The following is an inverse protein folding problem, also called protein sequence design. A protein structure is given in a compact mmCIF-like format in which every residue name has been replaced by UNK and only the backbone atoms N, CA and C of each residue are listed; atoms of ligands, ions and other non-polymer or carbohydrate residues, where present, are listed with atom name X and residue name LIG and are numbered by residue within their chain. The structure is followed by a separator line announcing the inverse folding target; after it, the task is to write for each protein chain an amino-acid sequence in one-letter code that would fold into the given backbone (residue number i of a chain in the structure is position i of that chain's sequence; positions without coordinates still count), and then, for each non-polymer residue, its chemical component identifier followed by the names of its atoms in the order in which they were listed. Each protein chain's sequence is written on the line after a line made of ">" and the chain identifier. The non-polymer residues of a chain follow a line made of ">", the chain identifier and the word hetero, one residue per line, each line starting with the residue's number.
data_IF_254467312430
#
_entry.id   IF_254467312430
#
_cell.length_a   1.000
_cell.length_b   1.000
_cell.length_c   1.000
_cell.angle_alpha   90.00
_cell.angle_beta   90.00
_cell.angle_gamma   90.00
#
_symmetry.space_group_name_H-M   'P 1'
#
loop_
_entity.id
_entity.type
_entity.pdbx_description
1 polymer ?
#
# COMPACT_ATOMS: atom_id res chain seq x y z
N UNK A 1 3.00 -4.29 -17.81
CA UNK A 1 3.71 -4.48 -18.85
C UNK A 1 4.92 -3.55 -19.68
N UNK A 2 5.98 -4.37 -20.68
CA UNK A 2 6.65 -3.94 -20.72
C UNK A 2 6.73 -2.28 -21.58
N UNK A 3 7.48 -1.03 -21.55
CA UNK A 3 7.17 -0.01 -21.76
C UNK A 3 7.78 -0.05 -23.21
N UNK A 4 6.56 0.88 -24.37
CA UNK A 4 7.01 0.87 -25.68
C UNK A 4 8.54 1.64 -26.17
N UNK A 5 9.02 1.03 -26.90
CA UNK A 5 10.60 1.55 -27.24
C UNK A 5 10.26 3.35 -27.14
N UNK A 6 8.78 3.55 -28.11
CA UNK A 6 8.72 4.82 -28.58
C UNK A 6 8.79 5.73 -27.73
N UNK A 7 8.22 5.66 -26.52
CA UNK A 7 8.37 5.86 -25.04
C UNK A 7 9.72 6.64 -24.71
N UNK A 8 10.52 4.98 -24.72
CA UNK A 8 12.42 5.57 -24.40
C UNK A 8 12.58 6.28 -25.44
N UNK A 9 12.36 6.29 -26.50
CA UNK A 9 13.05 6.87 -27.86
C UNK A 9 12.38 8.91 -27.34
N UNK A 10 11.42 8.83 -26.91
CA UNK A 10 10.99 10.34 -26.24
C UNK A 10 11.67 10.98 -25.43
N UNK A 11 12.51 10.36 -24.47
CA UNK A 11 13.00 10.56 -23.58
C UNK A 11 14.01 10.45 -23.18
N UNK A 12 14.70 10.47 -25.14
CA UNK A 12 16.80 10.30 -25.16
C UNK A 12 16.88 11.31 -26.42
N UNK A 13 18.51 11.65 -26.61
CA UNK A 13 18.53 11.38 -27.99
C UNK A 13 18.28 10.08 -28.74
N UNK A 14 18.78 10.41 -30.25
CA UNK A 14 18.34 9.21 -31.09
C UNK A 14 20.20 8.60 -30.99
N UNK A 15 20.75 9.32 -30.94
CA UNK A 15 22.44 8.19 -30.74
C UNK A 15 22.38 7.92 -29.36
N UNK A 16 22.04 8.06 -28.32
CA UNK A 16 22.10 7.43 -27.02
C UNK A 16 20.92 6.52 -26.75
N UNK A 17 19.87 6.30 -27.47
CA UNK A 17 19.08 5.17 -27.54
C UNK A 17 20.16 4.11 -28.89
N UNK A 18 20.40 4.71 -29.83
CA UNK A 18 20.93 3.18 -30.55
C UNK A 18 21.96 2.64 -30.00
N UNK A 19 22.93 3.44 -28.93
CA UNK A 19 24.08 3.10 -27.89
C UNK A 19 23.35 2.14 -27.00
N UNK A 20 21.92 2.45 -26.35
CA UNK A 20 21.76 1.71 -25.64
C UNK A 20 20.78 0.61 -25.77
N UNK A 21 20.32 0.53 -26.85
CA UNK A 21 20.16 -0.82 -27.92
C UNK A 21 20.96 -1.88 -28.12
N UNK A 22 22.41 -1.24 -28.58
CA UNK A 22 23.54 -2.36 -28.48
C UNK A 22 23.81 -3.00 -27.31
N UNK A 23 23.98 -2.19 -26.49
CA UNK A 23 23.91 -2.77 -24.67
C UNK A 23 23.31 -3.58 -24.11
N UNK A 24 22.07 -3.10 -24.21
CA UNK A 24 20.88 -3.93 -23.68
C UNK A 24 21.04 -5.72 -24.66
N UNK A 25 20.93 -5.83 -25.60
CA UNK A 25 21.57 -6.92 -27.05
C UNK A 25 22.56 -7.48 -26.28
N UNK A 26 23.85 -6.69 -25.57
CA UNK A 26 24.91 -7.54 -25.67
C UNK A 26 24.84 -8.26 -24.08
N UNK A 27 24.36 -8.20 -23.00
CA UNK A 27 23.42 -9.01 -22.07
C UNK A 27 24.75 -9.04 -21.03
N UNK A 28 26.04 -9.21 -21.36
CA UNK A 28 26.99 -9.16 -20.57
C UNK A 28 27.51 -7.55 -20.04
N UNK A 29 27.26 -6.56 -20.37
CA UNK A 29 27.17 -5.13 -19.80
C UNK A 29 26.38 -4.77 -18.69
N UNK A 30 25.74 -5.37 -18.26
CA UNK A 30 24.76 -5.25 -17.33
C UNK A 30 24.68 -6.31 -16.36
N UNK A 31 25.37 -5.43 -15.04
CA UNK A 31 25.40 -6.48 -13.75
C UNK A 31 24.63 -5.63 -12.68
N UNK A 32 24.47 -6.94 -11.76
CA UNK A 32 23.77 -7.12 -10.46
C UNK A 32 22.07 -6.37 -10.76
N UNK A 33 21.56 -7.07 -11.88
CA UNK A 33 19.99 -6.24 -12.65
C UNK A 33 19.20 -6.77 -11.16
N UNK A 34 18.36 -5.90 -11.24
CA UNK A 34 17.69 -5.79 -9.22
C UNK A 34 16.60 -5.12 -9.81
N UNK A 35 15.15 -5.32 -9.82
CA UNK A 35 13.81 -4.59 -9.29
C UNK A 35 13.66 -4.59 -7.95
N UNK A 36 13.27 -3.69 -7.48
CA UNK A 36 12.24 -3.27 -6.52
C UNK A 36 10.44 -3.00 -7.22
N UNK A 37 9.52 -2.73 -6.08
CA UNK A 37 8.41 -2.72 -6.39
C UNK A 37 7.75 -1.45 -5.18
N UNK A 38 7.28 -0.28 -5.32
CA UNK A 38 6.84 0.56 -4.56
C UNK A 38 5.36 0.96 -5.24
N UNK A 39 4.85 -0.09 -4.59
CA UNK A 39 3.32 0.71 -5.02
C UNK A 39 3.07 -0.08 -6.38
N UNK A 40 2.64 0.68 -7.30
CA UNK A 40 2.77 0.44 -8.97
C UNK A 40 3.69 0.67 -9.62
N UNK A 41 4.67 1.10 -9.01
CA UNK A 41 5.92 1.55 -9.68
C UNK A 41 7.14 0.66 -9.47
N UNK A 42 8.16 0.38 -10.55
CA UNK A 42 9.34 -0.82 -10.89
C UNK A 42 9.98 0.00 -11.09
N UNK A 43 10.98 0.42 -9.89
CA UNK A 43 12.34 0.84 -9.86
C UNK A 43 13.55 -0.03 -10.09
N UNK A 44 13.81 -0.28 -11.14
CA UNK A 44 15.22 -0.50 -11.92
C UNK A 44 16.49 -0.41 -10.94
N UNK A 45 17.22 -1.06 -11.16
CA UNK A 45 18.32 -0.83 -10.37
C UNK A 45 19.63 -1.92 -11.34
N UNK A 46 20.40 -1.52 -11.68
CA UNK A 46 21.93 -1.95 -12.28
C UNK A 46 23.45 -1.43 -11.96
N UNK A 47 24.27 -2.03 -12.61
CA UNK A 47 25.32 -1.55 -13.06
C UNK A 47 25.61 -1.70 -14.40
N UNK A 48 25.66 -0.71 -15.49
CA UNK A 48 26.09 -0.98 -16.45
C UNK A 48 27.09 -0.44 -17.34
N UNK A 49 28.07 -1.30 -18.13
CA UNK A 49 29.53 -0.83 -18.40
C UNK A 49 29.12 0.00 -19.65
N UNK A 50 30.47 0.57 -19.76
CA UNK A 50 30.27 1.96 -20.75
C UNK A 50 31.00 1.20 -21.70
N UNK A 51 30.29 1.30 -23.03
CA UNK A 51 30.72 0.39 -24.46
C UNK A 51 32.32 1.44 -24.94
N UNK A 52 33.26 2.01 -24.07
CA UNK A 52 34.47 2.85 -24.38
C UNK A 52 35.48 2.03 -24.19
N UNK A 53 35.36 0.83 -23.05
CA UNK A 53 36.84 -0.01 -22.87
C UNK A 53 37.61 0.60 -21.95
N UNK A 54 37.27 1.09 -20.61
CA UNK A 54 37.75 1.35 -19.71
C UNK A 54 36.60 0.32 -18.54
N UNK A 55 36.96 -0.19 -17.49
CA UNK A 55 36.26 -1.15 -16.70
C UNK A 55 35.00 -0.20 -15.77
N UNK A 56 34.86 0.81 -16.18
CA UNK A 56 33.67 1.96 -15.81
C UNK A 56 32.05 1.24 -15.66
N UNK A 57 31.91 1.19 -14.71
CA UNK A 57 30.29 0.24 -14.43
C UNK A 57 30.23 1.57 -13.48
N UNK A 58 28.13 2.34 -14.17
CA UNK A 58 27.78 3.19 -13.88
C UNK A 58 26.44 3.01 -12.93
N UNK A 59 26.12 3.11 -12.26
CA UNK A 59 24.68 3.09 -11.07
C UNK A 59 24.35 3.16 -12.04
N UNK A 60 22.69 2.88 -12.81
CA UNK A 60 21.87 3.27 -13.57
C UNK A 60 20.26 2.90 -12.86
N UNK A 61 19.55 3.73 -12.62
CA UNK A 61 17.93 3.31 -12.12
C UNK A 61 17.00 4.11 -12.84
N UNK A 62 15.80 3.29 -12.99
CA UNK A 62 15.00 3.63 -13.79
C UNK A 62 13.89 3.09 -13.20
N UNK A 63 12.88 4.23 -13.08
CA UNK A 63 11.36 3.77 -11.96
C UNK A 63 10.59 3.65 -13.92
N UNK A 64 9.84 2.78 -13.53
CA UNK A 64 8.65 2.26 -14.65
C UNK A 64 7.54 2.39 -14.04
N UNK A 65 5.92 3.27 -14.72
CA UNK A 65 4.66 2.46 -14.05
C UNK A 65 4.86 1.65 -15.48
N UNK A 66 4.57 0.30 -14.59
CA UNK A 66 3.88 -1.14 -15.75
C UNK A 66 2.31 -0.79 -16.20
N UNK A 67 1.83 -0.19 -15.66
CA UNK A 67 0.24 -0.35 -16.25
C UNK A 67 0.01 0.94 -17.09
N UNK A 68 0.48 1.79 -16.99
CA UNK A 68 0.67 2.85 -18.12
C UNK A 68 2.04 2.72 -19.37
N UNK A 69 2.81 2.09 -18.66
CA UNK A 69 4.08 1.31 -19.45
C UNK A 69 4.88 2.79 -19.90
N UNK A 70 5.03 3.62 -19.08
CA UNK A 70 5.76 4.47 -18.97
C UNK A 70 7.01 4.82 -17.78
N UNK A 71 7.78 5.63 -18.52
CA UNK A 71 9.08 5.74 -17.47
C UNK A 71 8.63 7.11 -16.88
N UNK A 72 8.62 6.82 -15.27
CA UNK A 72 8.07 7.80 -13.95
C UNK A 72 9.32 8.88 -14.12
N UNK A 73 10.76 8.07 -13.44
CA UNK A 73 12.10 8.73 -13.40
C UNK A 73 12.94 8.18 -13.68
N UNK A 74 14.09 8.53 -13.69
CA UNK A 74 15.43 7.92 -14.30
C UNK A 74 16.70 8.76 -13.90
N UNK A 75 17.43 7.90 -13.35
CA UNK A 75 19.09 8.58 -12.72
C UNK A 75 20.07 7.67 -13.49
N UNK A 76 21.43 7.91 -13.79
CA UNK A 76 22.98 7.60 -14.01
C UNK A 76 23.63 8.25 -13.16
N UNK A 77 25.14 7.70 -13.13
CA UNK A 77 26.42 8.11 -12.07
C UNK A 77 26.86 8.60 -13.42
N UNK A 78 26.55 8.63 -14.61
CA UNK A 78 27.26 8.36 -15.64
C UNK A 78 27.89 10.20 -15.70
N UNK A 79 29.10 10.54 -16.34
CA UNK A 79 28.91 12.06 -17.34
C UNK A 79 27.82 12.29 -17.68
N UNK A 80 27.75 11.76 -18.81
CA UNK A 80 26.59 12.14 -19.67
C UNK A 80 25.24 12.42 -18.75
N UNK A 81 24.98 11.98 -17.81
CA UNK A 81 23.57 12.47 -17.04
C UNK A 81 23.55 13.64 -16.96
N UNK A 82 24.92 13.75 -16.34
CA UNK A 82 25.17 15.07 -15.48
C UNK A 82 25.05 16.36 -16.71
N UNK A 83 25.62 16.28 -17.86
CA UNK A 83 25.92 16.98 -18.88
C UNK A 83 24.39 17.40 -20.07
N UNK A 84 23.98 16.16 -19.86
CA UNK A 84 22.96 16.23 -21.17
C UNK A 84 21.35 16.28 -20.33
N UNK A 85 20.07 16.81 -20.84
CA UNK A 85 18.79 16.58 -20.75
C UNK A 85 18.29 15.40 -21.59
N UNK A 86 18.02 14.16 -20.52
CA UNK A 86 17.49 13.14 -21.07
C UNK A 86 18.09 11.90 -20.64
N UNK A 87 17.45 10.66 -20.66
CA UNK A 87 18.20 9.42 -20.89
C UNK A 87 19.37 9.17 -21.22
N UNK A 88 20.18 8.96 -20.65
CA UNK A 88 21.61 8.26 -21.30
C UNK A 88 21.53 7.03 -21.79
N UNK A 89 22.51 6.66 -22.69
CA UNK A 89 22.65 5.29 -23.14
C UNK A 89 22.54 4.20 -22.16
N UNK A 90 22.58 4.25 -21.16
CA UNK A 90 23.05 3.41 -19.73
C UNK A 90 20.92 3.27 -19.01
N UNK A 91 20.55 4.07 -18.93
CA UNK A 91 19.29 4.13 -18.89
C UNK A 91 18.38 3.31 -19.67
N UNK A 92 18.44 4.14 -20.88
CA UNK A 92 18.24 3.34 -22.25
C UNK A 92 18.04 1.50 -21.96
N UNK A 93 19.30 1.52 -21.86
CA UNK A 93 20.03 0.12 -21.95
C UNK A 93 19.23 -0.69 -20.70
N UNK A 94 19.06 0.12 -19.67
CA UNK A 94 18.58 -0.92 -17.98
C UNK A 94 17.25 -1.20 -18.71
N UNK A 95 16.31 0.04 -19.38
CA UNK A 95 14.73 -0.26 -19.40
C UNK A 95 14.51 -1.40 -20.76
N UNK A 96 15.30 -1.52 -21.70
CA UNK A 96 15.10 -1.87 -22.85
C UNK A 96 15.75 -3.71 -22.39
N UNK A 97 16.61 -3.70 -21.84
CA UNK A 97 17.33 -5.44 -20.98
C UNK A 97 16.04 -5.67 -20.07
N UNK A 98 15.28 -4.86 -19.38
CA UNK A 98 13.85 -5.25 -18.88
C UNK A 98 12.60 -5.74 -19.54
N UNK A 99 12.50 -5.17 -20.76
CA UNK A 99 11.39 -5.30 -21.52
C UNK A 99 11.78 -6.52 -22.25
N UNK A 100 12.78 -6.50 -22.67
CA UNK A 100 13.45 -8.08 -23.85
C UNK A 100 13.53 -9.52 -22.24
N UNK A 101 14.20 -9.00 -21.51
CA UNK A 101 13.90 -10.34 -20.17
C UNK A 101 13.89 -10.02 -19.05
N UNK A 102 12.46 -9.71 -18.29
CA UNK A 102 12.53 -9.06 -16.84
C UNK A 102 12.80 -10.32 -16.17
N UNK A 103 12.58 -11.60 -16.57
CA UNK A 103 13.23 -12.71 -15.68
C UNK A 103 14.56 -12.71 -15.08
N UNK A 104 15.39 -11.88 -15.90
CA UNK A 104 16.66 -11.95 -15.30
C UNK A 104 16.85 -10.66 -14.03
N UNK A 105 16.11 -10.25 -13.91
CA UNK A 105 15.93 -9.12 -12.57
C UNK A 105 15.57 -9.75 -11.53
N UNK A 106 16.64 -9.76 -10.20
CA UNK A 106 16.17 -10.28 -9.17
C UNK A 106 15.21 -9.28 -8.73
N UNK A 107 14.92 -9.91 -7.76
CA UNK A 107 13.49 -9.68 -6.59
C UNK A 107 12.09 -9.30 -8.38
N UNK A 108 12.05 -9.72 -9.58
CA UNK A 108 11.35 -9.69 -10.40
C UNK A 108 10.12 -10.64 -10.22
N UNK A 109 8.96 -9.70 -10.37
CA UNK A 109 7.51 -10.71 -9.93
C UNK A 109 6.72 -10.46 -11.08
N UNK A 110 6.22 -11.31 -11.63
CA UNK A 110 5.18 -12.14 -13.05
C UNK A 110 4.21 -10.98 -12.80
N UNK A 111 3.17 -9.64 -13.97
CA UNK A 111 2.53 -9.58 -14.07
C UNK A 111 0.83 -10.13 -13.13
N UNK A 112 1.45 -11.71 -13.50
CA UNK A 112 0.23 -12.88 -12.49
C UNK A 112 0.38 -12.44 -10.98
N UNK A 113 1.30 -12.49 -10.62
CA UNK A 113 1.85 -12.37 -8.99
C UNK A 113 1.86 -11.24 -8.51
N UNK A 114 1.51 -10.06 -9.96
CA UNK A 114 1.54 -8.58 -8.93
C UNK A 114 -0.03 -8.46 -8.99
N UNK A 115 -0.81 -8.55 -10.48
CA UNK A 115 -2.37 -8.52 -10.40
C UNK A 115 -3.12 -9.28 -9.14
N UNK A 116 -2.35 -10.47 -8.44
CA UNK A 116 -2.74 -10.44 -7.27
C UNK A 116 -2.86 -9.57 -5.92
N UNK A 117 -2.28 -8.46 -6.41
CA UNK A 117 -2.70 -7.00 -5.45
C UNK A 117 -3.78 -6.44 -6.15
N UNK A 118 -4.10 -6.51 -7.42
CA UNK A 118 -5.36 -6.20 -7.86
C UNK A 118 -6.17 -6.84 -8.21
N UNK A 119 -7.02 -7.11 -7.28
CA UNK A 119 -8.32 -7.60 -7.40
C UNK A 119 -9.40 -8.25 -9.11
N UNK A 120 -9.19 -9.15 -9.07
CA UNK A 120 -9.78 -9.64 -9.74
C UNK A 120 -11.34 -10.61 -9.42
N UNK A 121 -12.11 -9.77 -9.04
CA UNK A 121 -13.65 -9.83 -8.50
C UNK A 121 -14.09 -11.26 -8.53
N UNK A 122 -13.33 -12.11 -8.77
CA UNK A 122 -13.78 -13.47 -8.51
C UNK A 122 -13.59 -14.14 -7.63
N UNK A 123 -12.20 -13.96 -6.76
CA UNK A 123 -11.25 -14.87 -5.98
C UNK A 123 -11.55 -13.87 -4.38
N UNK A 124 -12.63 -13.15 -4.37
CA UNK A 124 -13.32 -12.92 -3.19
C UNK A 124 -13.93 -13.83 -2.17
N UNK A 125 -14.93 -14.35 -3.05
CA UNK A 125 -15.56 -15.95 -3.09
C UNK A 125 -14.71 -16.69 -2.12
N UNK A 126 -13.52 -17.05 -2.93
CA UNK A 126 -13.01 -18.13 -2.65
C UNK A 126 -11.70 -17.75 -1.41
N UNK A 127 -11.44 -16.65 -1.04
CA UNK A 127 -10.44 -15.71 -0.49
C UNK A 127 -11.49 -15.89 0.76
N UNK A 128 -12.61 -15.48 1.01
CA UNK A 128 -13.24 -15.81 2.12
C UNK A 128 -13.65 -17.09 2.69
N UNK A 129 -13.60 -18.22 1.41
CA UNK A 129 -13.82 -19.64 1.84
C UNK A 129 -12.35 -19.91 2.52
N UNK A 130 -11.63 -19.63 2.21
CA UNK A 130 -9.89 -19.79 2.94
C UNK A 130 -10.03 -19.00 3.77
N UNK A 131 -10.14 -17.80 3.49
CA UNK A 131 -9.98 -16.76 5.17
C UNK A 131 -10.81 -17.47 5.95
N UNK A 132 -12.28 -17.85 6.24
CA UNK A 132 -12.80 -18.46 6.76
C UNK A 132 -12.18 -19.53 7.45
N UNK A 133 -11.35 -20.33 6.68
CA UNK A 133 -11.01 -21.62 7.25
C UNK A 133 -9.14 -20.92 8.12
N UNK A 134 -8.56 -20.38 8.16
CA UNK A 134 -7.51 -19.65 8.63
C UNK A 134 -7.93 -19.31 9.34
N UNK A 135 -8.60 -18.24 9.42
CA UNK A 135 -9.26 -16.73 10.89
C UNK A 135 -9.73 -18.21 11.77
N UNK A 136 -9.75 -19.07 12.23
CA UNK A 136 -10.33 -20.23 13.19
C UNK A 136 -9.08 -20.16 13.92
N UNK A 137 -8.29 -19.56 14.05
CA UNK A 137 -6.88 -19.75 15.08
C UNK A 137 -6.46 -18.27 15.47
N UNK A 138 -7.05 -17.35 15.38
CA UNK A 138 -7.15 -16.13 16.52
C UNK A 138 -8.80 -16.49 18.09
N UNK A 139 -8.89 -17.20 17.90
CA UNK A 139 -10.14 -17.27 19.19
C UNK A 139 -9.61 -16.83 20.30
N UNK A 140 -10.67 -15.37 20.08
CA UNK A 140 -11.27 -14.93 22.01
C UNK A 140 -9.36 -14.45 22.47
N UNK A 141 -8.39 -13.90 22.02
CA UNK A 141 -7.36 -13.02 22.82
C UNK A 141 -7.93 -12.11 22.96
N UNK A 142 -8.55 -11.30 22.62
CA UNK A 142 -8.43 -9.51 23.15
C UNK A 142 -9.86 -9.42 23.99
N UNK A 143 -9.57 -8.61 25.09
CA UNK A 143 -10.43 -8.26 26.05
C UNK A 143 -10.53 -6.67 26.78
N UNK A 144 -11.35 -6.43 26.72
CA UNK A 144 -12.13 -4.84 27.29
C UNK A 144 -12.58 -4.56 28.44
N UNK A 145 -11.17 -3.62 28.91
CA UNK A 145 -11.30 -3.36 30.27
C UNK A 145 -11.74 -1.85 30.44
N UNK A 146 -12.80 -1.69 31.15
CA UNK A 146 -13.23 0.01 31.75
C UNK A 146 -12.98 0.33 33.12
N UNK A 147 -12.44 1.29 32.99
CA UNK A 147 -11.97 1.99 34.08
C UNK A 147 -13.31 3.08 34.61
N UNK A 148 -14.27 3.27 35.45
CA UNK A 148 -14.77 4.69 35.33
C UNK A 148 -13.95 5.00 36.30
N UNK A 149 -13.88 6.84 36.41
CA UNK A 149 -13.07 7.81 37.43
C UNK A 149 -13.84 8.69 37.97
N UNK A 150 -14.52 8.78 39.00
CA UNK A 150 -15.06 10.06 39.37
C UNK A 150 -13.92 11.03 39.84
N UNK A 151 -14.32 12.11 39.31
CA UNK A 151 -13.05 13.15 39.63
C UNK A 151 -14.03 14.46 39.70
N UNK A 152 -13.98 15.54 40.97
CA UNK A 152 -14.61 16.56 41.24
C UNK A 152 -15.82 16.58 40.56
N UNK A 153 -17.34 15.76 40.81
CA UNK A 153 -18.45 15.69 40.61
C UNK A 153 -18.94 15.40 38.86
N UNK A 154 -17.50 14.49 38.44
CA UNK A 154 -18.30 14.54 36.89
C UNK A 154 -17.10 12.80 36.69
N UNK A 155 -17.84 12.07 36.32
CA UNK A 155 -17.71 10.88 35.71
C UNK A 155 -16.91 10.94 34.12
N UNK A 156 -15.95 10.25 34.40
CA UNK A 156 -15.04 9.82 33.08
C UNK A 156 -15.06 8.67 33.28
N UNK A 157 -15.15 7.67 31.96
CA UNK A 157 -14.86 6.00 31.33
C UNK A 157 -13.98 6.30 30.56
N UNK A 158 -12.47 5.63 30.82
CA UNK A 158 -11.64 5.03 30.38
C UNK A 158 -11.72 3.66 29.47
N UNK A 159 -11.59 3.22 28.27
CA UNK A 159 -11.69 1.58 27.53
C UNK A 159 -10.01 1.26 27.29
N UNK A 160 -10.01 0.18 27.17
CA UNK A 160 -8.08 -0.33 27.50
C UNK A 160 -8.52 -1.52 26.60
N UNK A 161 -8.08 -1.90 25.29
CA UNK A 161 -7.80 -3.16 25.04
C UNK A 161 -6.38 -3.69 25.39
N UNK A 162 -6.93 -5.01 25.72
CA UNK A 162 -5.96 -6.09 25.93
C UNK A 162 -5.81 -7.35 25.36
N UNK A 163 -4.71 -7.35 24.74
CA UNK A 163 -4.29 -8.53 23.97
C UNK A 163 -2.92 -9.38 24.19
N UNK A 164 -2.85 -9.91 22.95
CA UNK A 164 -1.86 -10.92 23.61
C UNK A 164 -0.08 -10.15 23.17
N UNK A 165 -0.22 -9.25 22.56
CA UNK A 165 1.17 -8.40 22.18
C UNK A 165 1.47 -7.24 23.29
N UNK A 166 -0.18 -6.57 24.04
CA UNK A 166 0.23 -5.97 24.59
C UNK A 166 -1.29 -4.82 25.27
N UNK A 167 -1.29 -3.99 25.61
CA UNK A 167 -2.20 -3.25 26.02
C UNK A 167 -2.66 -1.88 25.72
N UNK A 168 -3.82 -1.31 24.75
CA UNK A 168 -4.12 0.27 24.52
C UNK A 168 -5.08 0.50 25.04
N UNK A 169 -5.16 1.94 25.47
CA UNK A 169 -5.73 2.87 25.83
C UNK A 169 -6.87 3.40 24.39
N UNK A 170 -8.22 3.46 24.14
CA UNK A 170 -8.81 3.73 23.21
C UNK A 170 -9.11 4.77 23.33
N UNK A 171 -8.86 5.79 22.37
CA UNK A 171 -8.91 7.14 21.87
C UNK A 171 -10.19 7.25 21.60
N UNK A 172 -10.44 6.50 20.69
CA UNK A 172 -11.88 6.96 20.74
C UNK A 172 -13.16 6.03 20.20
N UNK A 173 -14.54 5.61 21.01
CA UNK A 173 -15.39 4.83 21.21
C UNK A 173 -15.83 4.50 19.45
N UNK A 174 -15.89 5.65 18.81
CA UNK A 174 -16.68 5.78 17.57
C UNK A 174 -16.05 5.29 16.23
N UNK A 175 -14.44 4.94 16.45
CA UNK A 175 -13.70 4.28 15.37
C UNK A 175 -13.60 2.93 15.87
N UNK A 176 -13.51 3.02 17.18
CA UNK A 176 -13.05 1.29 17.44
C UNK A 176 -14.98 0.81 17.25
N UNK A 177 -15.89 0.75 17.25
CA UNK A 177 -17.28 0.42 16.72
C UNK A 177 -17.18 0.16 15.57
N UNK A 178 -17.11 2.13 14.62
CA UNK A 178 -16.81 1.49 13.11
C UNK A 178 -15.93 0.53 12.51
N UNK A 179 -14.64 0.20 13.27
CA UNK A 179 -13.77 -0.76 12.89
C UNK A 179 -14.61 -2.22 12.88
N UNK A 180 -15.22 -2.11 14.09
CA UNK A 180 -16.19 -3.75 14.28
C UNK A 180 -17.35 -3.57 13.29
N UNK A 181 -18.08 -2.91 13.15
CA UNK A 181 -19.29 -2.86 12.08
C UNK A 181 -18.39 -3.36 10.81
N UNK A 182 -17.39 -2.68 10.26
CA UNK A 182 -16.52 -3.10 8.72
C UNK A 182 -16.00 -4.19 8.98
N UNK A 183 -15.51 -4.99 10.07
CA UNK A 183 -14.74 -6.14 10.10
C UNK A 183 -13.32 -6.07 9.70
N UNK A 184 -12.76 -4.77 9.96
CA UNK A 184 -11.17 -4.44 9.08
C UNK A 184 -10.31 -4.32 10.35
N UNK A 185 -9.22 -4.55 9.76
CA UNK A 185 -7.81 -5.51 10.15
C UNK A 185 -7.56 -3.66 10.59
N UNK A 186 -7.34 -3.72 11.97
CA UNK A 186 -6.42 -2.60 12.48
C UNK A 186 -5.51 -2.59 13.58
N UNK A 187 -4.15 -1.97 13.21
CA UNK A 187 -3.02 -1.87 14.31
C UNK A 187 -3.33 -0.46 15.15
N UNK A 188 -3.15 -0.61 16.61
CA UNK A 188 -3.27 0.10 17.28
C UNK A 188 -1.77 0.74 17.85
N UNK A 189 -0.78 -0.16 17.63
CA UNK A 189 0.87 0.38 17.16
C UNK A 189 1.26 -0.77 17.39
N UNK A 190 2.69 -1.07 17.19
CA UNK A 190 3.92 -2.31 17.10
C UNK A 190 3.17 -3.15 17.96
N UNK A 191 2.47 -3.42 18.80
CA UNK A 191 2.13 -4.33 20.03
C UNK A 191 0.73 -4.98 19.99
N UNK A 192 -0.14 -4.12 19.30
CA UNK A 192 -1.43 -4.69 19.15
C UNK A 192 -2.18 -4.32 18.35
N UNK A 193 -2.65 -5.35 17.08
CA UNK A 193 -3.21 -5.28 15.75
C UNK A 193 -4.02 -6.71 15.87
N UNK A 194 -5.47 -6.77 15.85
CA UNK A 194 -5.83 -7.52 15.38
C UNK A 194 -7.42 -7.37 14.17
N UNK A 195 -8.12 -8.20 13.59
CA UNK A 195 -9.00 -8.21 12.96
C UNK A 195 -10.50 -7.76 13.65
N UNK A 196 -10.91 -6.71 13.81
CA UNK A 196 -12.59 -6.40 14.18
C UNK A 196 -13.41 -6.95 14.34
N UNK A 197 -13.54 -8.55 14.53
CA UNK A 197 -14.44 -9.02 14.67
C UNK A 197 -15.22 -9.50 16.09
N UNK A 198 -16.24 -9.98 16.06
CA UNK A 198 -17.22 -9.94 17.31
C UNK A 198 -16.14 -11.00 17.82
N UNK A 199 -15.93 -12.22 17.19
CA UNK A 199 -14.98 -13.67 17.81
C UNK A 199 -13.65 -13.36 18.08
N UNK A 200 -13.26 -12.55 18.08
CA UNK A 200 -11.84 -11.81 18.27
C UNK A 200 -11.76 -11.51 19.76
N UNK A 201 -13.01 -11.04 20.18
CA UNK A 201 -13.38 -10.59 21.52
C UNK A 201 -13.37 -11.79 22.82
N UNK A 202 -12.82 -11.61 24.06
CA UNK A 202 -13.62 -12.49 24.56
C UNK A 202 -14.86 -12.19 24.94
N UNK A 203 -15.86 -13.18 25.44
CA UNK A 203 -17.24 -13.08 25.59
C UNK A 203 -17.31 -12.01 26.33
N UNK A 204 -16.55 -11.62 27.60
CA UNK A 204 -16.89 -10.26 28.11
C UNK A 204 -16.59 -9.00 27.43
N UNK A 205 -15.49 -8.74 26.74
CA UNK A 205 -15.05 -7.55 26.00
C UNK A 205 -16.23 -7.90 24.88
N UNK A 206 -17.24 -8.58 23.67
CA UNK A 206 -18.26 -9.08 23.28
C UNK A 206 -19.43 -7.96 23.48
N UNK A 207 -19.34 -8.44 25.31
CA UNK A 207 -20.69 -7.27 26.24
C UNK A 207 -20.57 -6.30 26.16
N UNK A 208 -19.44 -5.84 26.72
CA UNK A 208 -19.77 -4.38 26.21
C UNK A 208 -19.29 -3.49 25.02
N UNK A 209 -19.14 -4.20 23.94
CA UNK A 209 -18.69 -3.53 22.80
C UNK A 209 -20.16 -3.54 22.11
N UNK A 210 -21.39 -4.41 22.78
CA UNK A 210 -22.30 -4.19 21.72
C UNK A 210 -23.41 -3.91 22.49
N UNK A 211 -22.92 -2.85 24.07
CA UNK A 211 -23.28 -2.04 24.76
C UNK A 211 -22.91 -0.71 23.98
N UNK A 212 -21.51 -0.79 23.78
CA UNK A 212 -21.15 0.64 23.28
C UNK A 212 -21.54 1.05 21.67
N UNK A 213 -21.63 0.07 21.30
CA UNK A 213 -22.76 0.00 19.31
C UNK A 213 -24.05 0.59 20.07
N UNK A 214 -24.96 -0.21 21.14
CA UNK A 214 -26.70 0.28 20.91
C UNK A 214 -26.16 1.55 21.35
N UNK A 215 -25.36 2.07 22.24
CA UNK A 215 -25.23 3.92 22.64
C UNK A 215 -25.03 4.71 21.51
N UNK A 216 -24.09 4.69 20.93
CA UNK A 216 -23.75 4.94 19.62
C UNK A 216 -25.11 5.19 18.20
N UNK A 217 -25.70 4.32 18.37
CA UNK A 217 -26.12 3.92 17.59
C UNK A 217 -27.86 4.77 18.16
N UNK A 218 -28.00 4.90 19.09
CA UNK A 218 -29.33 5.98 19.70
C UNK A 218 -29.13 7.39 19.54
N UNK A 219 -27.40 7.63 19.84
CA UNK A 219 -27.09 9.27 19.84
C UNK A 219 -26.66 9.17 18.72
N UNK A 220 -26.80 8.72 17.77
CA UNK A 220 -26.49 9.11 16.16
C UNK A 220 -28.23 9.17 15.51
N UNK A 221 -29.12 8.43 15.84
CA UNK A 221 -30.57 8.70 16.30
C UNK A 221 -30.92 9.92 16.69
N UNK A 222 -30.27 10.53 17.63
CA UNK A 222 -31.15 11.65 18.47
C UNK A 222 -30.18 12.71 17.83
N UNK A 223 -29.28 12.68 17.24
CA UNK A 223 -28.19 13.64 16.49
C UNK A 223 -28.71 14.06 15.13
N UNK A 224 -29.64 13.10 14.48
CA UNK A 224 -30.35 13.08 13.46
C UNK A 224 -32.08 14.01 13.57
N UNK A 225 -32.56 13.79 14.52
CA UNK A 225 -33.84 14.13 15.17
C UNK A 225 -33.53 15.68 15.43
N UNK A 226 -32.07 16.10 15.72
CA UNK A 226 -31.98 17.52 16.74
C UNK A 226 -31.62 18.66 15.15
N UNK A 227 -31.63 17.93 13.67
CA UNK A 227 -31.36 18.77 12.59
C UNK A 227 -32.43 18.97 11.92
N UNK A 228 -34.09 18.67 12.28
CA UNK A 228 -35.16 18.60 11.51
C UNK A 228 -36.43 19.19 12.05
N UNK A 229 -36.29 20.48 12.64
CA UNK A 229 -37.61 21.56 13.62
C UNK A 229 -36.91 23.00 13.23
N UNK A 230 -36.90 23.32 12.02
CA UNK A 230 -37.19 24.97 11.79
C UNK A 230 -37.29 24.86 10.22
N UNK A 231 -38.37 25.77 9.59
CA UNK A 231 -39.38 26.57 10.56
C UNK A 231 -40.72 26.38 9.47
N UNK A 232 -42.06 26.64 10.03
CA UNK A 232 -42.79 26.68 9.37
C UNK A 232 -42.80 28.14 8.81
N UNK A 233 -44.05 28.40 7.54
CA UNK A 233 -44.87 29.90 7.73
C UNK A 233 -44.73 31.30 8.13
N UNK A 234 -44.79 32.28 6.99
CA UNK A 234 -45.41 33.53 6.80
C UNK A 234 -44.91 34.44 5.66
N UNK A 235 -46.22 34.88 4.88
CA UNK A 235 -47.50 35.21 4.96
C UNK A 235 -47.49 35.66 3.78
N UNK A 236 -48.54 35.56 3.19
CA UNK A 236 -49.79 36.35 2.26
C UNK A 236 -50.24 37.72 1.97
N UNK A 237 -50.20 38.23 1.59
CA UNK A 237 -50.93 39.67 1.18
C UNK A 237 -50.47 40.16 -0.42
#
# INVERSE_FOLDING_TARGET
>A
MPVPPQEIRRLCSPRSFERGSLIAESGGNIASRKVSYDGPDAVLSAFVASSSGWSDTYRASVTLDEREGVVVDHACTCPAWREYAGMCKHCVALALAYNDEPVSFAGYKPPALRCQAETTRGLKDVVELFGARQRAKTSGKVDLLVELRCRFGSWSASFRLEGPGGTYVMKSIGEFVGLMQQGSYFSYGKNLAFVHIPESLTPRAQRIHRFLARQLSARAGAAFGAYGVQRGVSGSA
#
